data_IF_128308830132
#
_entry.id   IF_128308830132
#
_cell.length_a   1.000
_cell.length_b   1.000
_cell.length_c   1.000
_cell.angle_alpha   90.00
_cell.angle_beta   90.00
_cell.angle_gamma   90.00
#
_symmetry.space_group_name_H-M   'P 1'
#
loop_
_entity.id
_entity.type
_entity.pdbx_description
1 polymer ?
#
# COMPACT_ATOMS: atom_id res chain seq x y z
N UNK A 1 -14.75 11.89 -7.09
CA UNK A 1 -15.57 10.27 -6.41
C UNK A 1 -16.73 11.20 -5.44
N UNK A 2 -17.04 12.09 -5.12
CA UNK A 2 -18.36 12.41 -4.77
C UNK A 2 -19.35 12.47 -5.82
N UNK A 3 -19.45 12.94 -6.88
CA UNK A 3 -20.75 12.83 -7.66
C UNK A 3 -21.14 11.69 -8.17
N UNK A 4 -19.75 11.06 -7.97
CA UNK A 4 -20.39 9.27 -8.45
C UNK A 4 -21.13 8.76 -6.72
N UNK A 5 -20.63 9.04 -6.09
CA UNK A 5 -21.11 8.22 -4.61
C UNK A 5 -22.91 8.95 -4.22
N UNK A 6 -22.75 10.15 -4.79
CA UNK A 6 -24.06 11.10 -4.77
C UNK A 6 -24.44 10.65 -5.96
N UNK A 7 -24.63 10.14 -7.20
CA UNK A 7 -25.04 9.76 -8.03
C UNK A 7 -25.63 8.28 -7.77
N UNK A 8 -25.15 7.55 -7.02
CA UNK A 8 -25.39 6.30 -6.67
C UNK A 8 -27.09 6.09 -6.36
N UNK A 9 -27.64 5.14 -7.34
CA UNK A 9 -28.89 4.16 -7.03
C UNK A 9 -29.24 3.99 -5.64
N UNK A 10 -30.49 3.79 -5.12
CA UNK A 10 -31.02 3.36 -4.05
C UNK A 10 -30.73 1.47 -3.89
N UNK A 11 -30.23 1.23 -3.27
CA UNK A 11 -29.90 -0.07 -2.83
C UNK A 11 -28.70 -0.57 -3.60
N UNK A 12 -27.89 0.21 -4.18
CA UNK A 12 -26.77 0.07 -4.93
C UNK A 12 -25.28 0.07 -4.30
N UNK A 13 -24.52 -0.97 -3.58
CA UNK A 13 -23.38 -0.62 -2.90
C UNK A 13 -21.73 -0.23 -3.94
N UNK A 14 -21.91 -0.34 -5.17
CA UNK A 14 -20.82 0.25 -5.78
C UNK A 14 -21.44 0.56 -7.34
N UNK A 15 -20.77 1.18 -7.92
CA UNK A 15 -20.97 1.67 -9.30
C UNK A 15 -19.66 0.88 -10.03
N UNK A 16 -20.62 0.22 -10.91
CA UNK A 16 -19.57 -0.69 -12.07
C UNK A 16 -19.17 0.08 -13.00
N UNK A 17 -18.22 -0.35 -13.66
CA UNK A 17 -17.19 0.67 -14.38
C UNK A 17 -17.62 0.23 -15.61
N UNK A 18 -18.20 1.37 -16.71
CA UNK A 18 -18.79 1.47 -17.80
C UNK A 18 -17.65 2.59 -18.95
N UNK A 19 -18.44 2.87 -20.09
CA UNK A 19 -17.29 3.88 -20.80
C UNK A 19 -17.45 5.03 -20.33
N UNK A 20 -18.97 5.75 -19.86
CA UNK A 20 -19.41 6.80 -19.44
C UNK A 20 -18.78 6.79 -17.88
N UNK A 21 -18.95 5.82 -16.95
CA UNK A 21 -17.39 5.91 -15.61
C UNK A 21 -17.03 4.68 -15.71
N UNK A 22 -15.76 5.59 -16.70
CA UNK A 22 -14.41 4.85 -16.46
C UNK A 22 -13.90 4.24 -15.03
N UNK A 23 -13.42 3.60 -14.83
CA UNK A 23 -12.38 2.88 -13.71
C UNK A 23 -11.31 4.18 -13.95
N UNK A 24 -11.08 4.73 -12.72
CA UNK A 24 -10.00 5.71 -12.38
C UNK A 24 -8.77 4.74 -11.81
N UNK A 25 -7.78 4.40 -11.72
CA UNK A 25 -6.50 4.02 -11.38
C UNK A 25 -5.69 4.92 -11.01
N UNK A 26 -5.15 5.34 -9.76
CA UNK A 26 -4.90 6.17 -9.08
C UNK A 26 -3.63 5.32 -8.27
N UNK A 27 -2.29 5.53 -8.88
CA UNK A 27 -0.94 5.14 -8.71
C UNK A 27 -0.17 6.30 -7.96
N UNK A 28 0.24 5.77 -6.77
CA UNK A 28 1.26 6.63 -5.88
C UNK A 28 2.18 5.67 -5.84
N UNK A 29 3.74 6.14 -7.12
CA UNK A 29 4.82 5.66 -7.17
C UNK A 29 5.47 5.24 -6.22
N UNK A 30 5.72 6.22 -4.86
CA UNK A 30 7.16 6.35 -4.07
C UNK A 30 6.41 7.01 -3.09
N UNK A 31 4.96 6.27 -2.49
CA UNK A 31 4.36 6.77 -1.33
C UNK A 31 5.14 7.59 -0.19
N UNK A 32 5.73 6.19 0.33
CA UNK A 32 6.35 7.30 1.59
C UNK A 32 7.54 8.20 1.19
N UNK A 33 7.87 8.59 0.54
CA UNK A 33 8.74 9.81 0.22
C UNK A 33 7.64 10.81 -0.40
N UNK A 34 7.11 10.65 -0.91
CA UNK A 34 5.56 11.57 -1.29
C UNK A 34 5.44 12.47 0.10
N UNK A 35 4.71 11.10 1.34
CA UNK A 35 4.14 12.09 2.38
C UNK A 35 5.42 12.49 3.13
N UNK A 36 6.13 12.49 3.25
CA UNK A 36 7.89 12.90 3.94
C UNK A 36 7.87 14.03 3.48
N UNK A 37 7.85 14.55 1.81
CA UNK A 37 7.81 15.81 1.43
C UNK A 37 6.65 16.32 1.52
N UNK A 38 5.94 15.88 1.63
CA UNK A 38 4.49 17.04 1.76
C UNK A 38 4.56 17.31 3.44
N UNK A 39 4.64 16.50 4.44
CA UNK A 39 4.78 16.92 5.50
C UNK A 39 6.01 17.76 6.01
N UNK A 40 7.26 17.35 5.30
CA UNK A 40 8.22 18.49 5.70
C UNK A 40 8.04 20.02 5.03
N UNK A 41 7.02 20.07 3.59
CA UNK A 41 6.49 21.32 3.27
C UNK A 41 5.89 21.97 4.36
N UNK A 42 4.94 20.84 4.86
CA UNK A 42 3.42 22.09 5.95
C UNK A 42 2.93 20.54 6.26
N UNK A 43 2.62 20.16 7.42
CA UNK A 43 2.38 18.79 8.36
C UNK A 43 0.76 18.67 8.01
N UNK A 44 0.02 20.41 7.76
CA UNK A 44 -1.34 19.90 7.45
C UNK A 44 -1.64 19.94 6.10
N UNK A 45 -0.80 19.67 4.97
CA UNK A 45 -0.21 19.50 3.85
C UNK A 45 -0.29 17.59 3.44
N UNK A 46 0.61 17.43 4.50
CA UNK A 46 0.89 15.76 4.35
C UNK A 46 -0.48 14.67 5.13
N UNK A 47 -0.93 15.93 6.13
CA UNK A 47 -2.63 15.22 6.88
C UNK A 47 -3.40 15.23 5.86
N UNK A 48 -3.46 16.25 5.11
CA UNK A 48 -4.78 15.96 3.82
C UNK A 48 -4.05 14.79 3.10
N UNK A 49 -3.45 15.14 2.41
CA UNK A 49 -2.57 13.77 1.30
C UNK A 49 -3.48 12.44 1.91
N UNK A 50 -2.91 12.29 3.27
CA UNK A 50 -3.18 10.93 4.19
C UNK A 50 -4.68 10.51 3.86
N UNK A 51 -5.49 11.42 4.78
CA UNK A 51 -6.99 11.83 4.55
C UNK A 51 -7.94 11.69 3.28
N UNK A 52 -7.25 12.01 2.26
CA UNK A 52 -7.49 12.02 0.34
C UNK A 52 -7.19 10.22 0.48
N UNK A 53 -5.80 9.71 0.19
CA UNK A 53 -5.71 8.42 0.20
C UNK A 53 -6.22 7.54 1.28
N UNK A 54 -6.63 7.56 2.10
CA UNK A 54 -7.71 6.81 3.20
C UNK A 54 -9.09 6.69 2.72
N UNK A 55 -9.40 7.90 1.97
CA UNK A 55 -10.75 7.84 1.44
C UNK A 55 -11.01 7.08 0.12
N UNK A 56 -9.63 7.33 -0.80
CA UNK A 56 -9.22 6.63 -1.89
C UNK A 56 -9.26 5.17 -1.40
N UNK A 57 -9.09 4.55 -0.65
CA UNK A 57 -8.81 2.93 0.11
C UNK A 57 -10.29 2.78 0.09
N UNK A 58 -11.01 3.24 1.08
CA UNK A 58 -12.05 3.11 1.82
C UNK A 58 -13.39 2.86 1.05
N UNK A 59 -13.49 4.09 0.03
CA UNK A 59 -14.48 4.39 -0.90
C UNK A 59 -14.63 4.50 -1.74
N UNK A 60 -13.15 4.21 -2.78
CA UNK A 60 -12.88 4.40 -3.90
C UNK A 60 -13.50 3.30 -4.61
N UNK A 61 -13.50 1.80 -4.17
CA UNK A 61 -13.88 0.57 -4.66
C UNK A 61 -15.87 0.64 -5.15
N UNK A 62 -16.23 1.30 -4.11
CA UNK A 62 -17.26 1.74 -4.65
C UNK A 62 -17.64 2.81 -5.58
N UNK A 63 -16.91 3.47 -6.19
CA UNK A 63 -17.03 4.73 -7.26
C UNK A 63 -16.53 4.45 -8.42
N UNK A 64 -16.09 2.86 -8.44
CA UNK A 64 -14.72 2.70 -10.01
C UNK A 64 -13.55 3.32 -9.38
N UNK A 65 -13.19 3.36 -8.60
CA UNK A 65 -11.79 3.85 -8.56
C UNK A 65 -10.84 2.66 -8.30
N UNK A 66 -9.82 2.39 -8.42
CA UNK A 66 -8.73 1.56 -7.65
C UNK A 66 -7.33 2.16 -7.36
N UNK A 67 -6.51 1.58 -6.40
CA UNK A 67 -5.45 2.65 -5.93
C UNK A 67 -4.63 1.82 -6.30
N UNK A 68 -3.19 2.08 -6.66
CA UNK A 68 -1.83 1.13 -6.72
C UNK A 68 -1.10 2.17 -5.85
N UNK A 69 -0.62 1.47 -4.52
CA UNK A 69 0.53 2.01 -3.96
C UNK A 69 1.67 1.37 -4.03
N UNK A 70 2.87 2.29 -4.33
CA UNK A 70 4.05 1.55 -4.39
C UNK A 70 4.78 1.72 -3.58
N UNK A 71 5.96 1.37 -2.86
CA UNK A 71 7.22 1.78 -1.92
C UNK A 71 8.23 1.13 -2.33
N UNK A 72 9.30 1.67 -2.18
CA UNK A 72 10.64 1.07 -1.93
C UNK A 72 10.86 0.36 -0.58
N UNK A 73 10.33 0.96 0.44
CA UNK A 73 10.40 0.03 1.87
C UNK A 73 9.04 0.96 2.26
N UNK A 74 8.23 -0.21 2.95
CA UNK A 74 6.78 0.18 3.71
C UNK A 74 7.82 0.58 5.24
N UNK A 75 7.15 1.77 5.73
CA UNK A 75 7.57 2.18 6.75
C UNK A 75 6.25 2.47 7.27
N UNK A 76 6.44 2.18 9.16
CA UNK A 76 4.84 2.36 9.77
C UNK A 76 4.34 3.66 9.83
N UNK A 77 4.51 5.09 9.95
CA UNK A 77 4.94 5.71 9.48
C UNK A 77 4.01 5.94 7.88
N UNK A 78 4.49 5.38 6.78
CA UNK A 78 4.24 5.63 5.74
C UNK A 78 2.71 4.43 5.44
N UNK A 79 2.01 3.62 6.26
CA UNK A 79 0.72 2.71 6.24
C UNK A 79 0.24 3.48 7.42
N UNK A 80 0.08 4.76 7.84
CA UNK A 80 -1.25 5.62 8.44
C UNK A 80 -1.68 4.71 9.90
N UNK A 81 -0.70 4.07 10.68
CA UNK A 81 -0.63 3.25 11.59
C UNK A 81 -1.21 2.07 11.39
N UNK A 82 -1.24 1.32 10.60
CA UNK A 82 -1.40 0.16 9.73
C UNK A 82 -3.03 0.34 8.80
N UNK A 83 -3.96 1.29 8.92
CA UNK A 83 -5.33 1.65 8.62
C UNK A 83 -5.13 1.49 6.90
N UNK A 84 -4.45 1.94 6.41
CA UNK A 84 -4.11 1.91 4.58
C UNK A 84 -3.68 0.45 4.67
N UNK A 85 -2.90 -0.12 5.11
CA UNK A 85 -2.73 -1.43 4.60
C UNK A 85 -3.92 -2.68 4.86
N UNK A 86 -4.44 -2.58 5.57
CA UNK A 86 -5.83 -2.71 6.06
C UNK A 86 -7.30 -2.95 5.22
N UNK A 87 -6.83 -1.43 4.35
CA UNK A 87 -8.02 -1.51 3.22
C UNK A 87 -7.35 -2.09 1.78
N UNK A 88 -5.88 -2.14 1.96
CA UNK A 88 -5.60 -2.84 0.59
C UNK A 88 -6.15 -4.34 0.12
N UNK A 89 -6.57 -4.81 -0.42
CA UNK A 89 -7.38 -6.19 -0.79
C UNK A 89 -6.32 -7.23 -1.00
N UNK A 90 -5.27 -6.30 -1.82
CA UNK A 90 -4.00 -7.30 -2.06
C UNK A 90 -2.85 -6.61 -2.12
N UNK A 91 -1.67 -7.00 -1.26
CA UNK A 91 -0.32 -6.91 -1.18
C UNK A 91 0.81 -7.58 -1.94
N UNK A 92 1.65 -7.15 -2.63
CA UNK A 92 2.74 -7.72 -3.36
C UNK A 92 4.05 -7.16 -3.02
N UNK A 93 5.17 -8.38 -2.67
CA UNK A 93 6.46 -7.52 -2.02
C UNK A 93 7.15 -8.35 -3.26
N UNK A 94 8.15 -7.64 -3.86
CA UNK A 94 9.63 -8.39 -4.23
C UNK A 94 10.62 -8.40 -3.52
N UNK A 95 11.63 -8.59 -3.71
CA UNK A 95 12.65 -8.62 -2.81
C UNK A 95 12.85 -7.37 -2.32
N UNK A 96 12.82 -7.42 -0.53
CA UNK A 96 13.05 -6.49 0.70
C UNK A 96 13.54 -7.13 1.84
N UNK A 97 14.08 -6.52 2.67
CA UNK A 97 14.20 -6.74 4.42
C UNK A 97 13.14 -7.50 4.29
N UNK A 98 13.73 -8.40 5.91
CA UNK A 98 12.54 -9.00 6.17
C UNK A 98 11.66 -8.33 6.73
N UNK A 99 12.16 -6.91 7.51
CA UNK A 99 11.23 -6.27 8.39
C UNK A 99 10.00 -5.57 7.74
N UNK A 100 10.42 -5.54 6.57
CA UNK A 100 10.06 -4.79 5.68
C UNK A 100 8.69 -5.47 5.06
N UNK A 101 9.04 -6.49 4.99
CA UNK A 101 7.97 -7.63 4.49
C UNK A 101 6.73 -8.09 5.64
N UNK A 102 7.11 -7.84 6.75
CA UNK A 102 6.38 -8.24 8.01
C UNK A 102 5.59 -6.79 8.20
N UNK A 103 6.18 -5.86 8.09
CA UNK A 103 5.12 -4.60 8.19
C UNK A 103 4.17 -4.35 7.31
N UNK A 104 4.48 -5.46 5.77
CA UNK A 104 3.57 -4.68 4.92
C UNK A 104 2.36 -5.75 5.26
N UNK A 105 3.13 -7.22 5.39
CA UNK A 105 2.53 -8.51 5.47
C UNK A 105 1.77 -9.01 6.52
N UNK A 106 2.34 -8.38 7.82
CA UNK A 106 1.65 -8.85 9.17
C UNK A 106 3.08 -9.98 9.56
N UNK A 107 2.99 -10.38 10.78
CA UNK A 107 3.90 -11.40 11.56
C UNK A 107 4.04 -12.73 10.67
N UNK A 108 3.19 -13.37 10.28
CA UNK A 108 3.02 -14.24 9.69
C UNK A 108 4.38 -14.31 8.16
N UNK A 109 4.37 -13.82 8.22
CA UNK A 109 5.31 -13.03 6.78
C UNK A 109 6.85 -13.46 7.18
N UNK A 110 6.90 -13.50 8.87
CA UNK A 110 8.60 -13.30 8.96
C UNK A 110 9.40 -14.87 8.37
N UNK A 111 8.56 -16.08 8.58
CA UNK A 111 9.08 -16.86 7.89
C UNK A 111 9.73 -16.68 6.62
N UNK A 112 9.39 -16.31 5.44
CA UNK A 112 9.17 -15.93 3.85
C UNK A 112 11.02 -15.11 3.79
N UNK A 113 10.89 -14.34 5.20
CA UNK A 113 12.08 -12.99 5.00
C UNK A 113 13.27 -13.38 4.75
N UNK A 114 13.72 -15.02 4.76
CA UNK A 114 15.13 -15.29 4.28
C UNK A 114 15.02 -15.03 2.26
N UNK A 115 14.19 -15.49 1.67
CA UNK A 115 13.30 -16.44 0.21
C UNK A 115 12.98 -14.50 -0.30
N UNK A 116 12.81 -13.43 0.47
CA UNK A 116 12.55 -12.50 0.18
C UNK A 116 13.91 -11.38 0.65
N UNK A 117 14.51 -11.61 1.36
CA UNK A 117 15.69 -11.11 1.33
C UNK A 117 16.80 -10.61 0.32
N UNK A 118 17.30 -9.71 -0.50
CA UNK A 118 17.65 -8.91 -1.62
C UNK A 118 19.42 -10.21 -1.31
N UNK A 119 20.16 -10.46 -2.17
CA UNK A 119 21.09 -11.49 -2.37
C UNK A 119 22.14 -10.82 -1.40
N UNK A 120 22.36 -9.82 -1.20
CA UNK A 120 23.46 -9.04 -0.13
C UNK A 120 23.10 -8.83 1.27
N UNK A 121 22.02 -9.61 1.45
CA UNK A 121 21.24 -9.50 2.73
C UNK A 121 21.42 -11.17 3.26
N UNK A 122 21.45 -11.65 3.10
CA UNK A 122 21.17 -13.56 3.15
C UNK A 122 22.81 -13.57 4.46
N UNK A 123 22.44 -13.81 5.63
CA UNK A 123 23.40 -13.86 6.31
C UNK A 123 24.13 -15.49 6.45
N UNK A 124 25.50 -15.35 6.33
CA UNK A 124 26.61 -16.35 5.89
C UNK A 124 25.81 -17.84 6.50
N UNK A 125 24.96 -17.88 7.48
CA UNK A 125 24.72 -18.63 8.47
C UNK A 125 24.15 -19.88 8.16
N UNK A 126 23.17 -20.22 6.93
CA UNK A 126 22.57 -20.75 6.45
C UNK A 126 23.19 -21.72 5.29
N UNK A 127 24.54 -21.43 5.16
CA UNK A 127 25.64 -23.01 4.40
C UNK A 127 25.19 -23.74 5.12
N UNK A 128 25.35 -24.94 4.80
CA UNK A 128 25.35 -25.92 5.64
C UNK A 128 26.55 -25.78 5.43
N UNK A 129 27.92 -26.27 6.97
CA UNK A 129 29.35 -26.51 6.47
C UNK A 129 29.70 -27.73 5.61
N UNK A 130 29.95 -27.97 4.93
CA UNK A 130 30.52 -28.67 3.84
C UNK A 130 31.27 -29.79 5.14
N UNK A 131 30.73 -30.95 5.17
CA UNK A 131 31.79 -31.68 5.91
C UNK A 131 32.83 -32.18 5.07
N UNK A 132 34.09 -32.42 5.76
CA UNK A 132 35.43 -32.95 5.28
C UNK A 132 35.71 -34.28 4.23
#
# INVERSE_FOLDING_TARGET
>A
MDRRLADMPPGTDKIGPTADVPLVLVVAEEWPGLLRAAQARDRKLGDRITSAMLRLASEGRKAAFRVLVLARRFEAAAVGGGYLREQLGLTISFRVPAESLTMLHGDDARELGGEHAPPNLVSPSSRPLAAP
#
